data_IF_801026215752
#
_entry.id   IF_801026215752
#
_cell.length_a   1.000
_cell.length_b   1.000
_cell.length_c   1.000
_cell.angle_alpha   90.00
_cell.angle_beta   90.00
_cell.angle_gamma   90.00
#
_symmetry.space_group_name_H-M   'P 1'
#
loop_
_entity.id
_entity.type
_entity.pdbx_description
1 polymer ?
#
# COMPACT_ATOMS: atom_id res chain seq x y z
N UNK A 1 -55.90 -40.65 -35.27
CA UNK A 1 -54.79 -40.24 -36.53
C UNK A 1 -53.29 -39.70 -35.31
N UNK A 2 -52.41 -40.44 -36.40
CA UNK A 2 -50.97 -40.23 -36.14
C UNK A 2 -50.53 -39.72 -34.61
N UNK A 3 -49.57 -40.47 -33.55
CA UNK A 3 -48.10 -40.54 -33.24
C UNK A 3 -47.39 -38.98 -33.41
N UNK A 4 -46.35 -39.20 -32.43
CA UNK A 4 -44.89 -38.84 -33.08
C UNK A 4 -44.47 -39.42 -31.19
N UNK A 5 -43.45 -40.05 -31.35
CA UNK A 5 -42.69 -40.23 -30.56
C UNK A 5 -40.78 -39.43 -30.56
N UNK A 6 -40.24 -39.35 -29.28
CA UNK A 6 -38.71 -39.19 -29.69
C UNK A 6 -37.69 -39.56 -28.18
N UNK A 7 -37.43 -41.03 -28.16
CA UNK A 7 -36.56 -41.36 -27.41
C UNK A 7 -35.22 -40.36 -26.53
N UNK A 8 -34.92 -40.33 -25.76
CA UNK A 8 -33.83 -40.13 -25.08
C UNK A 8 -33.15 -41.67 -24.29
N UNK A 9 -31.99 -42.17 -24.96
CA UNK A 9 -31.51 -42.77 -25.05
C UNK A 9 -29.66 -42.64 -24.15
N UNK A 10 -30.15 -43.14 -22.73
CA UNK A 10 -28.83 -43.37 -21.60
C UNK A 10 -28.21 -44.36 -22.08
N UNK A 11 -27.01 -43.85 -22.70
CA UNK A 11 -25.82 -45.24 -22.65
C UNK A 11 -25.48 -45.65 -21.38
N UNK A 12 -25.99 -46.33 -20.75
CA UNK A 12 -25.04 -46.87 -19.67
C UNK A 12 -24.01 -47.84 -19.39
N UNK A 13 -22.85 -47.07 -19.04
CA UNK A 13 -21.40 -47.43 -19.23
C UNK A 13 -21.45 -48.65 -18.44
N UNK A 14 -20.96 -49.88 -18.47
CA UNK A 14 -20.90 -51.37 -18.17
C UNK A 14 -19.54 -51.14 -16.43
N UNK A 15 -20.62 -51.39 -15.85
CA UNK A 15 -19.25 -51.52 -14.54
C UNK A 15 -18.06 -51.97 -14.53
N UNK A 16 -17.77 -53.23 -15.32
CA UNK A 16 -16.14 -53.63 -16.12
C UNK A 16 -15.59 -52.31 -16.33
N UNK A 17 -15.63 -51.51 -16.83
CA UNK A 17 -15.01 -50.46 -17.47
C UNK A 17 -14.62 -49.75 -16.85
N UNK A 18 -15.07 -49.73 -15.44
CA UNK A 18 -14.54 -48.33 -14.28
C UNK A 18 -13.22 -48.56 -14.04
N UNK A 19 -12.25 -49.87 -13.56
CA UNK A 19 -11.18 -50.02 -13.25
C UNK A 19 -10.61 -49.79 -14.73
N UNK A 20 -10.46 -49.64 -15.93
CA UNK A 20 -9.83 -49.19 -16.55
C UNK A 20 -9.92 -48.17 -16.87
N UNK A 21 -10.66 -46.81 -16.81
CA UNK A 21 -10.98 -45.68 -16.81
C UNK A 21 -10.07 -44.75 -15.76
N UNK A 22 -10.49 -45.12 -14.37
CA UNK A 22 -9.63 -44.90 -13.33
C UNK A 22 -7.49 -45.20 -13.65
N UNK A 23 -7.38 -46.47 -14.32
CA UNK A 23 -6.27 -46.97 -14.62
C UNK A 23 -5.99 -45.37 -15.36
N UNK A 24 -6.56 -45.36 -16.63
CA UNK A 24 -6.09 -44.55 -17.58
C UNK A 24 -6.19 -43.14 -17.13
N UNK A 25 -6.89 -42.67 -15.78
CA UNK A 25 -6.62 -41.31 -15.48
C UNK A 25 -5.92 -41.31 -14.74
N UNK A 26 -5.59 -42.41 -13.94
CA UNK A 26 -4.19 -42.12 -13.11
C UNK A 26 -2.77 -41.99 -14.10
N UNK A 27 -2.50 -43.00 -15.16
CA UNK A 27 -1.55 -43.04 -15.68
C UNK A 27 -1.57 -41.44 -16.90
N UNK A 28 -2.67 -40.49 -16.94
CA UNK A 28 -2.53 -39.32 -17.55
C UNK A 28 -2.51 -38.32 -15.92
N UNK A 29 -2.73 -38.81 -15.10
CA UNK A 29 -2.34 -38.00 -13.55
C UNK A 29 -0.82 -37.82 -13.15
N UNK A 30 -0.06 -39.19 -14.05
CA UNK A 30 1.07 -39.30 -13.71
C UNK A 30 2.00 -38.67 -14.58
N UNK A 31 1.16 -38.30 -16.06
CA UNK A 31 1.99 -37.89 -17.09
C UNK A 31 1.49 -36.46 -17.00
N UNK A 32 0.81 -35.84 -16.44
CA UNK A 32 1.02 -34.36 -15.71
C UNK A 32 1.40 -34.01 -15.13
N UNK A 33 1.79 -34.40 -13.97
CA UNK A 33 2.41 -34.67 -12.66
C UNK A 33 4.25 -34.55 -12.91
N UNK A 34 4.42 -35.01 -13.87
CA UNK A 34 5.70 -35.22 -14.25
C UNK A 34 6.17 -34.16 -15.48
N UNK A 35 5.03 -33.42 -16.20
CA UNK A 35 5.30 -32.63 -16.61
C UNK A 35 5.29 -31.04 -16.50
N UNK A 36 4.99 -30.44 -15.19
CA UNK A 36 5.32 -29.62 -14.19
C UNK A 36 6.39 -29.37 -13.63
N UNK A 37 7.44 -29.86 -13.61
CA UNK A 37 8.82 -29.82 -13.28
C UNK A 37 9.80 -29.49 -14.03
N UNK A 38 9.46 -27.81 -14.51
CA UNK A 38 10.38 -26.81 -15.02
C UNK A 38 11.84 -26.57 -13.99
N UNK A 39 12.57 -27.15 -14.46
CA UNK A 39 14.19 -26.66 -13.25
C UNK A 39 14.08 -25.10 -13.15
N UNK A 40 13.64 -24.44 -11.74
CA UNK A 40 14.65 -23.09 -11.49
C UNK A 40 15.30 -22.49 -12.53
N UNK A 41 15.47 -21.81 -13.09
CA UNK A 41 16.36 -21.36 -14.26
C UNK A 41 16.67 -19.93 -13.28
N UNK A 42 18.65 -19.86 -12.39
CA UNK A 42 19.12 -19.21 -11.93
C UNK A 42 19.04 -18.06 -12.70
N UNK A 43 18.12 -16.93 -12.55
CA UNK A 43 18.21 -15.04 -13.29
C UNK A 43 18.09 -14.45 -12.19
N UNK A 44 18.02 -15.32 -10.45
CA UNK A 44 18.36 -14.35 -9.20
C UNK A 44 19.70 -13.79 -8.90
N UNK A 45 20.35 -14.34 -9.18
CA UNK A 45 22.16 -14.77 -8.93
C UNK A 45 22.96 -13.08 -9.59
N UNK A 46 22.36 -13.01 -11.04
CA UNK A 46 23.11 -12.12 -11.74
C UNK A 46 22.66 -10.92 -11.11
N UNK A 47 21.75 -10.64 -10.77
CA UNK A 47 21.38 -8.91 -10.27
C UNK A 47 21.77 -9.01 -8.62
N UNK A 48 22.06 -9.91 -7.62
CA UNK A 48 22.66 -9.78 -6.84
C UNK A 48 24.08 -9.76 -6.86
N UNK A 49 24.64 -10.42 -7.29
CA UNK A 49 26.57 -10.20 -7.94
C UNK A 49 26.52 -8.91 -8.61
N UNK A 50 25.96 -8.46 -9.20
CA UNK A 50 25.89 -6.82 -10.20
C UNK A 50 25.60 -5.95 -8.37
N UNK A 51 24.81 -6.37 -7.71
CA UNK A 51 24.60 -4.76 -6.60
C UNK A 51 26.14 -5.26 -5.41
N UNK A 52 26.28 -6.59 -5.81
CA UNK A 52 27.45 -6.84 -4.91
C UNK A 52 28.87 -5.73 -5.13
N UNK A 53 29.11 -6.09 -6.41
CA UNK A 53 30.34 -5.44 -6.94
C UNK A 53 29.55 -4.11 -6.80
N UNK A 54 29.29 -3.18 -7.03
CA UNK A 54 28.48 -1.86 -6.59
C UNK A 54 28.51 -1.16 -5.34
N UNK A 55 28.47 -2.33 -4.58
CA UNK A 55 28.53 -2.09 -2.79
C UNK A 55 30.06 -2.25 -2.47
N UNK A 56 30.89 -3.11 -3.09
CA UNK A 56 32.31 -3.27 -2.85
C UNK A 56 33.18 -2.30 -3.72
N UNK A 57 32.59 -1.27 -4.46
CA UNK A 57 33.75 -0.50 -5.50
C UNK A 57 33.36 0.94 -4.40
N UNK A 58 31.62 1.10 -3.77
CA UNK A 58 31.92 2.15 -2.45
C UNK A 58 32.71 2.21 -1.75
N UNK A 59 33.07 0.72 -1.14
CA UNK A 59 34.09 0.20 0.50
C UNK A 59 35.38 0.40 -0.04
N UNK A 60 35.66 0.48 -1.54
CA UNK A 60 37.27 0.38 -2.25
C UNK A 60 38.02 1.89 -1.26
N UNK A 61 37.14 3.06 -1.70
CA UNK A 61 37.72 4.07 -1.78
C UNK A 61 37.95 5.15 -0.27
N UNK A 62 38.16 4.02 0.69
CA UNK A 62 38.50 5.01 2.32
C UNK A 62 39.67 4.10 2.77
N UNK A 63 40.79 3.37 1.80
CA UNK A 63 41.80 2.78 2.93
C UNK A 63 43.32 3.57 1.69
N UNK A 64 43.60 5.02 2.12
CA UNK A 64 45.06 5.14 2.21
C UNK A 64 45.47 6.38 3.00
N UNK A 65 46.52 5.63 3.71
CA UNK A 65 47.81 6.74 4.32
C UNK A 65 47.79 7.35 5.70
N UNK A 66 48.49 7.62 6.27
CA UNK A 66 49.22 7.44 7.54
C UNK A 66 49.23 8.37 8.49
N UNK A 67 49.37 8.41 9.34
CA UNK A 67 49.64 9.72 10.31
C UNK A 67 50.73 10.08 10.31
N UNK A 68 50.83 11.35 10.32
CA UNK A 68 51.15 12.73 10.98
C UNK A 68 51.24 13.98 10.42
N UNK A 69 49.77 14.96 10.68
CA UNK A 69 50.16 16.24 10.33
C UNK A 69 48.35 16.45 11.22
N UNK A 70 47.63 15.95 12.37
CA UNK A 70 46.49 16.40 12.85
C UNK A 70 46.52 17.39 13.86
N UNK A 71 46.09 18.52 13.06
CA UNK A 71 45.76 20.01 14.28
C UNK A 71 45.18 20.99 13.46
N UNK A 72 45.81 21.07 12.36
CA UNK A 72 45.43 22.62 11.44
C UNK A 72 44.74 21.98 10.42
N UNK A 73 44.19 21.08 9.97
CA UNK A 73 43.51 20.67 8.78
C UNK A 73 41.97 20.22 9.17
N UNK A 74 41.39 20.11 10.58
CA UNK A 74 40.76 19.75 11.47
C UNK A 74 39.80 20.94 11.61
N UNK A 75 40.58 22.14 12.07
CA UNK A 75 40.03 23.72 12.38
C UNK A 75 38.92 24.02 10.85
N UNK A 76 40.13 23.98 9.96
CA UNK A 76 39.67 24.48 8.72
C UNK A 76 38.40 23.75 7.94
N UNK A 77 38.14 22.89 8.07
CA UNK A 77 37.17 21.59 7.94
C UNK A 77 36.10 22.41 9.31
N UNK A 78 36.19 22.53 10.17
CA UNK A 78 34.94 22.71 11.30
C UNK A 78 34.46 23.82 10.75
N UNK A 79 35.25 24.90 10.30
CA UNK A 79 34.99 26.61 9.90
C UNK A 79 33.99 26.32 8.85
N UNK A 80 34.71 25.42 7.75
CA UNK A 80 33.89 25.29 6.11
C UNK A 80 32.22 24.10 6.33
N UNK A 81 32.17 23.62 7.24
CA UNK A 81 30.95 22.78 7.97
C UNK A 81 30.43 23.92 8.59
N UNK A 82 30.95 24.88 9.24
CA UNK A 82 29.66 26.03 10.22
C UNK A 82 29.40 27.30 8.69
N UNK A 83 29.95 27.44 7.81
CA UNK A 83 30.04 28.33 6.47
C UNK A 83 28.95 27.54 5.83
N UNK A 84 28.36 26.21 5.53
CA UNK A 84 27.70 25.41 4.89
C UNK A 84 26.55 25.46 5.61
N UNK A 85 26.50 25.46 6.74
CA UNK A 85 24.86 25.68 7.90
C UNK A 85 24.74 26.84 8.00
N UNK A 86 25.15 27.81 8.09
CA UNK A 86 25.13 29.05 8.09
C UNK A 86 24.38 29.54 6.47
N UNK A 87 24.82 28.99 5.22
CA UNK A 87 23.90 29.12 3.97
C UNK A 87 22.71 28.43 4.16
N UNK A 88 22.66 27.07 4.46
CA UNK A 88 21.45 26.30 4.73
C UNK A 88 20.37 27.14 5.36
N UNK A 89 21.14 27.59 6.59
CA UNK A 89 19.85 28.32 7.28
C UNK A 89 19.38 29.83 6.46
N UNK A 90 20.40 30.26 5.68
CA UNK A 90 19.81 31.02 4.76
C UNK A 90 18.88 30.66 3.40
N UNK A 91 19.25 29.85 3.02
CA UNK A 91 18.18 29.23 2.20
C UNK A 91 17.08 28.60 3.17
N UNK A 92 16.97 28.05 3.66
CA UNK A 92 15.63 27.88 4.87
C UNK A 92 14.74 28.94 5.17
N UNK A 93 15.22 30.00 5.60
CA UNK A 93 14.30 31.82 5.79
C UNK A 93 14.37 32.09 4.48
N UNK A 94 14.68 32.03 3.05
CA UNK A 94 14.26 32.38 1.74
C UNK A 94 13.57 31.95 1.58
N UNK A 95 13.07 30.10 1.50
CA UNK A 95 12.16 29.85 1.20
C UNK A 95 10.83 29.85 2.16
N UNK A 96 11.14 30.09 3.26
CA UNK A 96 10.00 30.30 4.46
C UNK A 96 9.39 31.91 3.97
N UNK A 97 10.02 32.52 3.36
CA UNK A 97 9.59 34.03 3.31
C UNK A 97 8.73 33.91 1.65
N UNK A 98 9.73 33.13 0.69
CA UNK A 98 8.91 32.87 -0.60
C UNK A 98 7.43 31.90 -0.28
N UNK A 99 7.29 31.53 0.57
CA UNK A 99 5.54 30.78 1.21
C UNK A 99 5.00 30.87 1.78
N UNK A 100 5.89 32.51 2.72
CA UNK A 100 4.92 33.74 2.97
C UNK A 100 4.33 34.35 2.11
N UNK A 101 4.95 34.63 1.18
CA UNK A 101 4.75 35.88 0.18
C UNK A 101 3.85 34.94 -1.10
N UNK A 102 4.37 33.57 -1.47
CA UNK A 102 2.44 33.14 -1.99
C UNK A 102 1.80 32.87 -1.37
N UNK A 103 1.21 32.60 -0.14
CA UNK A 103 0.38 32.41 0.37
C UNK A 103 -0.17 33.61 0.71
N UNK A 104 0.26 34.69 0.69
CA UNK A 104 -0.48 36.50 0.75
C UNK A 104 -1.16 36.57 -0.53
N UNK A 105 -0.01 36.05 -1.81
CA UNK A 105 -0.52 36.66 -3.06
C UNK A 105 -2.23 35.60 -3.53
N UNK A 106 -2.01 34.07 -3.04
CA UNK A 106 -3.28 33.47 -3.01
C UNK A 106 -4.39 33.82 -2.43
N UNK A 107 -4.39 34.57 -0.95
CA UNK A 107 -5.48 35.25 -0.17
C UNK A 107 -5.99 36.31 -1.09
N UNK A 108 -5.72 37.18 -1.71
CA UNK A 108 -5.90 38.07 -2.56
C UNK A 108 -6.19 38.00 -3.70
N UNK A 109 -6.32 36.37 -4.37
CA UNK A 109 -6.49 36.37 -5.37
C UNK A 109 -8.33 35.74 -5.38
N UNK A 110 -8.44 34.80 -4.21
CA UNK A 110 -9.59 34.40 -4.10
C UNK A 110 -10.59 35.01 -3.58
N UNK A 111 -10.67 36.32 -3.48
CA UNK A 111 -11.54 37.24 -3.10
C UNK A 111 -12.39 37.78 -4.27
N UNK A 112 -11.43 37.17 -5.51
CA UNK A 112 -12.31 37.92 -6.93
C UNK A 112 -12.30 36.34 -8.01
N UNK A 113 -13.21 35.82 -7.79
CA UNK A 113 -13.77 34.45 -8.82
C UNK A 113 -14.65 33.66 -9.00
N UNK A 114 -15.97 34.04 -8.60
CA UNK A 114 -17.08 32.81 -9.26
C UNK A 114 -17.43 33.26 -10.98
N UNK A 115 -17.40 32.52 -11.11
CA UNK A 115 -18.26 31.63 -12.67
C UNK A 115 -17.67 30.58 -13.30
N UNK A 116 -18.58 29.49 -13.46
CA UNK A 116 -18.70 28.27 -14.54
C UNK A 116 -17.07 27.43 -14.99
N UNK A 117 -18.28 26.21 -15.01
CA UNK A 117 -17.28 24.82 -14.80
C UNK A 117 -16.86 24.93 -16.37
N UNK A 118 -15.93 23.93 -16.78
CA UNK A 118 -16.21 22.80 -17.56
C UNK A 118 -14.29 21.80 -17.94
N UNK A 119 -14.63 20.73 -17.91
CA UNK A 119 -13.29 19.47 -17.98
C UNK A 119 -12.41 19.64 -19.22
N UNK A 120 -11.06 19.38 -19.04
CA UNK A 120 -10.67 18.35 -19.41
C UNK A 120 -9.02 18.28 -19.26
N UNK A 121 -8.71 17.17 -18.47
CA UNK A 121 -7.28 16.79 -18.58
C UNK A 121 -5.78 17.61 -18.53
N UNK A 122 -5.08 17.69 -17.49
CA UNK A 122 -3.75 17.97 -17.23
C UNK A 122 -3.19 18.09 -16.05
N UNK A 123 -2.27 17.12 -15.66
CA UNK A 123 -1.26 17.48 -14.47
C UNK A 123 -0.90 19.04 -13.79
N UNK A 124 -2.10 19.21 -13.03
CA UNK A 124 -1.17 20.49 -12.16
C UNK A 124 -1.85 20.51 -11.11
N UNK A 125 -1.14 20.42 -10.05
CA UNK A 125 -1.55 20.64 -9.06
C UNK A 125 -1.64 21.67 -8.35
N UNK A 126 -2.95 22.17 -8.64
CA UNK A 126 -2.92 23.66 -8.32
C UNK A 126 -4.95 23.44 -7.80
N UNK A 127 -5.24 24.27 -6.63
CA UNK A 127 -6.21 24.53 -5.92
C UNK A 127 -7.47 24.08 -6.03
N UNK A 128 -7.89 22.81 -6.78
CA UNK A 128 -9.04 22.03 -6.84
C UNK A 128 -9.30 21.68 -5.65
N UNK A 129 -10.36 21.68 -4.38
CA UNK A 129 -10.58 21.59 -3.82
C UNK A 129 -11.26 20.24 -3.68
N UNK A 130 -10.43 19.20 -3.58
CA UNK A 130 -10.67 17.70 -3.55
C UNK A 130 -12.15 17.47 -2.67
N UNK A 131 -12.63 16.71 -3.31
CA UNK A 131 -13.76 16.19 -2.51
C UNK A 131 -13.82 15.60 -1.09
N UNK A 132 -14.87 16.68 -0.22
CA UNK A 132 -14.88 15.85 1.64
C UNK A 132 -15.50 14.55 1.93
N UNK A 133 -14.88 13.99 2.32
CA UNK A 133 -15.65 12.45 2.14
C UNK A 133 -15.31 11.99 3.62
N UNK A 134 -16.26 11.23 4.87
CA UNK A 134 -16.26 10.48 5.45
C UNK A 134 -14.69 9.77 5.45
N UNK A 135 -14.78 8.79 5.25
CA UNK A 135 -13.89 7.76 4.60
C UNK A 135 -13.56 7.11 3.11
N UNK A 136 -12.25 6.44 3.00
CA UNK A 136 -11.57 6.13 1.91
C UNK A 136 -11.92 4.80 1.81
N UNK A 137 -12.47 3.73 1.45
CA UNK A 137 -12.05 2.38 1.52
C UNK A 137 -11.53 1.82 0.29
N UNK A 138 -10.26 1.17 0.54
CA UNK A 138 -9.24 0.19 -0.80
C UNK A 138 -9.47 -0.93 -0.42
N UNK A 139 -10.11 -2.03 -1.12
CA UNK A 139 -10.03 -3.55 -1.10
C UNK A 139 -8.57 -3.81 -2.08
N UNK A 140 -8.17 -4.22 -1.09
CA UNK A 140 -7.09 -4.81 -1.85
C UNK A 140 -7.24 -6.00 -2.60
N UNK A 141 -6.86 -5.96 -3.75
CA UNK A 141 -7.54 -7.59 -4.89
C UNK A 141 -6.28 -7.62 -5.96
N UNK A 142 -6.02 -8.66 -6.28
CA UNK A 142 -4.78 -9.02 -7.43
C UNK A 142 -5.92 -9.22 -8.71
N UNK A 143 -5.03 -9.23 -9.92
CA UNK A 143 -5.81 -9.92 -11.45
C UNK A 143 -6.70 -11.24 -11.17
N UNK A 144 -5.93 -11.83 -10.58
CA UNK A 144 -6.40 -13.47 -10.45
C UNK A 144 -8.03 -13.32 -9.59
N UNK A 145 -8.27 -12.56 -8.68
CA UNK A 145 -9.54 -11.96 -7.46
C UNK A 145 -10.33 -12.10 -8.32
N UNK A 146 -11.16 -12.07 -9.48
CA UNK A 146 -12.19 -11.71 -10.15
C UNK A 146 -13.68 -12.60 -9.18
N UNK A 147 -13.30 -13.57 -9.33
CA UNK A 147 -14.19 -14.24 -7.60
C UNK A 147 -14.59 -13.55 -6.88
N UNK A 148 -13.40 -13.23 -5.99
CA UNK A 148 -13.46 -12.64 -4.90
C UNK A 148 -14.08 -11.06 -4.85
N UNK A 149 -13.90 -10.53 -6.02
CA UNK A 149 -14.35 -8.99 -6.41
C UNK A 149 -15.76 -9.33 -6.43
N UNK A 150 -16.18 -10.39 -7.26
CA UNK A 150 -17.97 -10.75 -7.44
C UNK A 150 -18.31 -10.81 -6.15
N UNK A 151 -17.84 -11.55 -5.49
CA UNK A 151 -18.78 -11.94 -4.42
C UNK A 151 -18.52 -10.87 -3.16
N UNK A 152 -17.84 -9.83 -3.27
CA UNK A 152 -17.50 -8.42 -2.39
C UNK A 152 -19.23 -7.88 -2.65
N UNK A 153 -18.84 -7.84 -4.03
CA UNK A 153 -20.20 -6.72 -4.76
C UNK A 153 -21.84 -7.84 -4.82
N UNK A 154 -21.27 -8.42 -4.58
CA UNK A 154 -22.86 -9.64 -4.28
C UNK A 154 -23.09 -9.49 -2.72
N UNK A 155 -22.10 -9.21 -1.98
CA UNK A 155 -22.83 -9.37 -0.22
C UNK A 155 -22.61 -8.15 0.04
N UNK A 156 -21.74 -7.11 0.35
CA UNK A 156 -21.50 -6.28 1.58
C UNK A 156 -21.27 -5.04 0.75
N UNK A 157 -20.35 -4.96 -0.58
CA UNK A 157 -20.17 -3.76 -1.31
C UNK A 157 -21.39 -3.33 -2.50
N UNK A 158 -22.34 -2.60 -2.06
CA UNK A 158 -22.87 -1.83 -3.31
C UNK A 158 -22.59 -1.25 -4.09
N UNK A 159 -23.46 -1.38 -5.26
CA UNK A 159 -23.21 -1.82 -6.33
C UNK A 159 -23.85 -0.48 -7.53
N UNK A 160 -23.54 0.18 -8.58
CA UNK A 160 -24.44 1.01 -9.47
C UNK A 160 -24.58 2.36 -8.86
N UNK A 161 -25.81 2.54 -8.70
CA UNK A 161 -26.56 3.88 -8.47
C UNK A 161 -26.31 3.95 -6.19
N UNK A 162 -25.98 2.41 -6.03
CA UNK A 162 -26.35 2.44 -4.79
C UNK A 162 -25.21 3.23 -4.32
N UNK A 163 -23.87 2.69 -4.31
CA UNK A 163 -22.70 3.10 -4.39
C UNK A 163 -22.25 4.15 -4.71
N UNK A 164 -22.91 4.81 -5.54
CA UNK A 164 -23.17 6.71 -6.09
C UNK A 164 -23.54 7.05 -4.98
N UNK A 165 -24.77 6.80 -4.37
CA UNK A 165 -25.59 7.34 -3.47
C UNK A 165 -24.74 7.28 -2.35
N UNK A 166 -24.41 5.83 -1.62
CA UNK A 166 -23.58 5.82 -0.55
C UNK A 166 -22.38 7.15 -0.12
N UNK A 167 -22.07 6.89 -1.47
CA UNK A 167 -20.66 8.30 -1.59
C UNK A 167 -21.21 9.71 -1.29
N UNK A 168 -22.01 9.78 -2.10
CA UNK A 168 -22.74 11.23 -1.81
C UNK A 168 -23.10 11.93 -0.63
N UNK A 169 -24.20 10.67 -0.05
CA UNK A 169 -24.81 10.84 1.13
C UNK A 169 -24.11 10.77 2.19
N UNK A 170 -23.64 9.81 2.48
CA UNK A 170 -22.36 9.34 3.49
C UNK A 170 -21.00 9.59 3.33
N UNK A 171 -20.55 9.97 2.27
CA UNK A 171 -19.35 10.38 2.23
C UNK A 171 -18.28 8.85 2.42
N UNK A 172 -18.99 7.92 1.96
CA UNK A 172 -18.38 6.69 2.28
C UNK A 172 -18.04 6.08 0.39
N UNK A 173 -16.62 6.52 0.28
CA UNK A 173 -16.22 5.71 -1.11
C UNK A 173 -15.71 4.41 -1.00
N UNK A 174 -15.62 3.66 -1.67
CA UNK A 174 -15.26 1.96 -1.63
C UNK A 174 -14.50 2.05 -3.31
N UNK A 175 -13.69 1.65 -3.52
CA UNK A 175 -13.09 0.59 -4.92
C UNK A 175 -11.74 0.04 -4.16
N UNK A 176 -11.73 -1.25 -5.24
CA UNK A 176 -11.08 -1.96 -5.83
C UNK A 176 -9.66 -1.59 -5.85
N UNK A 177 -8.57 -1.76 -5.07
CA UNK A 177 -7.11 -0.96 -5.47
C UNK A 177 -6.51 -2.27 -6.05
N UNK A 178 -6.41 -1.75 -7.61
CA UNK A 178 -5.73 -2.41 -8.50
C UNK A 178 -4.11 -1.90 -9.10
N UNK A 179 -2.64 -2.30 -9.27
CA UNK A 179 -2.07 -2.01 -10.22
C UNK A 179 -2.25 -2.56 -11.79
N UNK A 180 -1.32 -2.29 -12.23
CA UNK A 180 -0.94 -2.55 -13.70
C UNK A 180 0.10 -3.84 -14.17
N UNK A 181 0.11 -4.30 -15.38
CA UNK A 181 0.82 -5.39 -15.32
C UNK A 181 2.63 -5.10 -15.70
N UNK A 182 2.92 -5.82 -15.67
CA UNK A 182 4.85 -5.27 -15.80
C UNK A 182 4.54 -4.80 -17.31
N UNK A 183 3.79 -5.58 -18.39
CA UNK A 183 4.16 -5.43 -19.90
C UNK A 183 2.79 -4.28 -20.01
N UNK A 184 2.90 -3.17 -20.28
CA UNK A 184 1.96 -2.79 -21.20
C UNK A 184 0.70 -3.05 -21.96
N UNK A 185 -0.71 -2.94 -21.62
CA UNK A 185 -2.11 -3.42 -22.70
C UNK A 185 -1.81 -5.33 -22.87
N UNK A 186 -1.49 -5.85 -21.53
CA UNK A 186 -1.51 -6.83 -21.44
C UNK A 186 -2.86 -7.52 -21.21
N UNK A 187 -3.61 -8.70 -21.69
CA UNK A 187 -4.16 -9.48 -21.62
C UNK A 187 -5.30 -9.39 -20.35
N UNK A 188 -4.46 -9.18 -19.21
CA UNK A 188 -4.91 -8.96 -17.40
C UNK A 188 -5.36 -8.02 -17.65
N UNK A 189 -4.98 -6.61 -18.04
CA UNK A 189 -4.91 -5.19 -17.65
C UNK A 189 -6.28 -5.04 -18.82
N UNK A 190 -6.39 -5.84 -19.92
CA UNK A 190 -7.73 -5.77 -20.74
C UNK A 190 -8.76 -6.05 -19.97
N UNK A 191 -8.76 -7.44 -19.12
CA UNK A 191 -9.55 -7.59 -18.50
C UNK A 191 -10.35 -6.63 -17.47
N UNK A 192 -9.27 -6.27 -16.56
CA UNK A 192 -9.60 -5.28 -15.67
C UNK A 192 -10.34 -4.49 -16.72
N UNK A 193 -9.87 -3.53 -17.25
CA UNK A 193 -10.46 -2.36 -18.28
C UNK A 193 -11.65 -3.12 -18.56
N UNK A 194 -12.06 -3.83 -18.60
CA UNK A 194 -13.30 -4.70 -19.14
C UNK A 194 -14.45 -4.50 -18.08
N UNK A 195 -14.08 -5.33 -17.45
CA UNK A 195 -14.18 -4.91 -16.08
C UNK A 195 -14.75 -3.63 -15.08
N UNK A 196 -13.74 -2.73 -15.28
CA UNK A 196 -14.47 -1.64 -14.78
C UNK A 196 -15.34 -0.54 -15.68
N UNK A 197 -14.98 -0.68 -17.05
CA UNK A 197 -16.06 -0.30 -17.66
C UNK A 197 -17.55 -0.60 -17.59
N UNK A 198 -17.87 -1.72 -16.72
CA UNK A 198 -18.88 -2.22 -16.06
C UNK A 198 -19.68 -2.00 -14.83
N UNK A 199 -18.73 -1.84 -14.16
CA UNK A 199 -18.81 -1.75 -12.79
C UNK A 199 -18.49 -0.16 -12.42
N UNK A 200 -17.28 0.23 -12.79
CA UNK A 200 -16.54 1.91 -12.54
C UNK A 200 -16.62 1.66 -11.07
N UNK A 201 -15.73 1.09 -10.26
CA UNK A 201 -15.43 0.90 -9.07
C UNK A 201 -14.19 0.21 -8.69
N UNK A 202 -12.88 0.33 -9.55
CA UNK A 202 -11.87 0.02 -9.49
C UNK A 202 -10.91 1.92 -9.07
N UNK A 203 -10.00 1.72 -8.45
CA UNK A 203 -8.85 2.49 -8.02
C UNK A 203 -7.65 2.21 -9.07
N UNK A 204 -7.25 2.64 -9.83
CA UNK A 204 -6.24 2.11 -10.57
C UNK A 204 -4.72 2.64 -10.36
N UNK A 205 -3.87 2.01 -9.49
CA UNK A 205 -2.93 3.01 -8.88
C UNK A 205 -1.68 2.34 -9.94
N UNK A 206 -0.94 3.69 -9.39
CA UNK A 206 0.76 3.77 -10.26
C UNK A 206 1.86 2.54 -9.82
N UNK A 207 1.39 1.48 -9.45
CA UNK A 207 1.76 0.17 -9.32
C UNK A 207 1.95 -1.10 -9.87
N UNK A 208 2.83 -1.57 -10.38
CA UNK A 208 3.13 -2.91 -11.09
C UNK A 208 2.67 -4.53 -9.91
N UNK A 209 1.91 -4.60 -10.39
CA UNK A 209 1.40 -6.15 -10.06
C UNK A 209 2.33 -6.78 -9.29
N UNK A 210 2.74 -7.43 -8.34
CA UNK A 210 3.96 -8.39 -8.22
C UNK A 210 3.20 -9.50 -6.68
N UNK A 211 4.01 -10.59 -6.18
CA UNK A 211 3.66 -11.10 -5.87
C UNK A 211 4.47 -10.46 -4.15
N UNK A 212 5.60 -9.69 -4.28
CA UNK A 212 6.09 -9.10 -2.94
C UNK A 212 5.80 -7.89 -2.87
N UNK A 213 4.77 -7.07 -3.31
CA UNK A 213 4.73 -5.56 -3.75
C UNK A 213 3.84 -5.35 -2.52
N UNK A 214 3.04 -6.10 -1.97
CA UNK A 214 1.77 -5.65 -1.23
C UNK A 214 1.87 -4.32 -0.03
N UNK A 215 2.99 -4.15 0.19
CA UNK A 215 3.52 -2.91 0.93
C UNK A 215 3.87 -1.87 0.22
N UNK A 216 4.23 -1.90 -1.07
CA UNK A 216 4.28 -0.56 -1.87
C UNK A 216 3.26 -0.41 -2.55
N UNK A 217 1.78 -1.03 -2.66
CA UNK A 217 0.73 -1.52 -3.52
C UNK A 217 0.03 -0.24 -2.09
N UNK A 218 0.16 -0.99 -1.18
CA UNK A 218 -0.67 -0.35 -0.09
C UNK A 218 -0.29 1.26 0.57
N UNK A 219 1.17 1.46 0.18
CA UNK A 219 1.62 2.77 0.36
C UNK A 219 1.73 3.65 -0.52
N UNK A 220 1.06 3.42 -2.28
CA UNK A 220 0.57 3.88 -3.57
C UNK A 220 -0.68 4.38 -2.65
N UNK A 221 -1.38 3.30 -2.83
CA UNK A 221 -2.79 3.85 -2.03
C UNK A 221 -3.44 4.76 -1.43
N UNK A 222 -2.75 4.47 -0.35
CA UNK A 222 -2.94 6.19 0.89
C UNK A 222 -2.52 7.15 0.08
N UNK A 223 -1.18 6.96 -0.74
CA UNK A 223 -0.79 8.49 -1.42
C UNK A 223 -1.96 8.86 -2.34
N UNK A 224 -2.35 8.10 -3.24
CA UNK A 224 -3.10 8.40 -4.67
C UNK A 224 -4.62 8.56 -4.01
N UNK A 225 -5.11 7.82 -2.51
CA UNK A 225 -5.92 8.33 -1.93
C UNK A 225 -6.20 9.82 -1.46
N UNK A 226 -5.40 10.19 -0.40
CA UNK A 226 -5.35 11.66 0.09
C UNK A 226 -5.20 12.54 -1.54
N UNK A 227 -4.44 12.22 -2.72
CA UNK A 227 -4.27 12.63 -3.41
C UNK A 227 -5.56 13.25 -4.48
N UNK A 228 -6.71 11.84 -4.19
CA UNK A 228 -8.00 12.27 -4.45
C UNK A 228 -8.92 12.86 -4.03
N UNK A 229 -8.96 12.81 -2.60
CA UNK A 229 -10.03 12.68 -1.53
C UNK A 229 -9.55 13.73 -0.45
N UNK A 230 -10.27 14.34 0.21
CA UNK A 230 -9.95 15.14 1.81
C UNK A 230 -10.99 14.27 2.19
N UNK A 231 -10.63 13.18 2.59
CA UNK A 231 -11.04 11.87 3.51
C UNK A 231 -10.88 12.01 5.44
N UNK A 232 -11.08 11.78 6.10
CA UNK A 232 -11.12 11.88 7.47
C UNK A 232 -10.35 10.88 7.76
N UNK A 233 -10.74 9.94 6.97
CA UNK A 233 -10.19 8.12 7.64
C UNK A 233 -10.26 7.55 5.95
N UNK A 234 -8.92 6.79 5.93
CA UNK A 234 -8.44 6.09 4.91
C UNK A 234 -8.46 4.36 5.19
N UNK A 235 -9.15 3.69 5.01
CA UNK A 235 -9.39 2.08 5.10
C UNK A 235 -8.87 1.43 3.98
N UNK A 236 -7.67 0.56 4.48
CA UNK A 236 -7.51 -0.91 3.88
C UNK A 236 -8.16 -1.99 4.43
N UNK A 237 -8.59 -2.65 3.48
CA UNK A 237 -9.40 -3.75 3.09
C UNK A 237 -8.88 -5.11 2.36
N UNK A 238 -8.30 -6.09 2.93
CA UNK A 238 -8.26 -7.41 2.36
C UNK A 238 -9.67 -8.20 1.19
N UNK A 239 -9.11 -8.08 -0.12
CA UNK A 239 -10.91 -8.50 -0.66
C UNK A 239 -11.51 -10.84 -0.69
N UNK A 240 -10.86 -10.84 0.94
CA UNK A 240 -11.70 -12.24 1.29
C UNK A 240 -11.95 -11.74 2.84
N UNK A 241 -12.19 -10.42 2.94
CA UNK A 241 -12.91 -9.80 4.55
C UNK A 241 -14.22 -9.21 4.12
N UNK A 242 -15.20 -9.87 4.90
CA UNK A 242 -16.52 -9.10 4.51
C UNK A 242 -16.87 -8.09 5.93
N UNK A 243 -17.10 -7.05 5.65
CA UNK A 243 -17.42 -5.62 6.09
C UNK A 243 -18.67 -5.23 6.72
N UNK A 244 -18.85 -4.87 7.27
CA UNK A 244 -19.79 -4.04 8.54
C UNK A 244 -19.94 -3.17 8.46
N UNK A 245 -20.31 -2.28 7.26
CA UNK A 245 -20.48 -0.33 6.95
C UNK A 245 -20.63 0.23 7.57
N UNK A 246 -22.01 0.07 8.54
CA UNK A 246 -22.88 0.47 9.44
C UNK A 246 -21.83 0.62 10.88
N UNK A 247 -20.88 -0.59 10.84
CA UNK A 247 -20.36 -0.50 12.84
C UNK A 247 -19.17 -0.15 12.43
N UNK A 248 -18.36 -0.17 11.03
CA UNK A 248 -17.37 0.05 10.60
C UNK A 248 -17.57 2.08 10.82
N UNK A 249 -18.10 2.85 10.15
CA UNK A 249 -18.13 3.93 10.17
C UNK A 249 -19.00 4.66 11.36
N UNK A 250 -19.72 3.92 12.21
CA UNK A 250 -19.97 4.30 13.71
C UNK A 250 -18.64 4.13 14.62
N UNK A 251 -17.60 3.61 14.65
CA UNK A 251 -16.58 2.62 14.93
C UNK A 251 -15.98 3.86 14.72
N UNK A 252 -14.92 4.41 13.68
CA UNK A 252 -14.45 5.57 13.14
C UNK A 252 -15.60 6.85 13.75
N UNK A 253 -16.57 7.19 13.60
CA UNK A 253 -16.74 8.36 14.04
C UNK A 253 -16.57 8.10 15.58
N UNK A 254 -16.33 7.65 16.48
CA UNK A 254 -16.48 7.63 17.97
C UNK A 254 -14.69 8.28 17.83
N UNK A 255 -14.34 8.45 16.80
CA UNK A 255 -12.46 8.40 16.95
C UNK A 255 -12.13 9.81 16.35
N UNK A 256 -13.22 10.69 16.02
CA UNK A 256 -12.93 12.28 15.03
C UNK A 256 -12.32 12.65 15.68
N UNK A 257 -12.09 13.14 17.33
CA UNK A 257 -11.53 14.06 18.10
C UNK A 257 -9.88 13.19 18.17
N UNK A 258 -9.92 12.13 18.16
CA UNK A 258 -8.37 11.79 18.18
C UNK A 258 -7.41 12.09 17.22
N UNK A 259 -6.32 12.67 17.34
CA UNK A 259 -5.45 13.11 16.59
C UNK A 259 -4.98 11.52 16.24
N UNK A 260 -4.27 11.27 14.96
CA UNK A 260 -3.26 10.17 14.78
C UNK A 260 -3.67 9.31 14.26
N UNK A 261 -4.72 8.78 14.61
CA UNK A 261 -5.39 7.57 14.61
C UNK A 261 -5.13 6.24 14.03
N UNK A 262 -4.97 5.15 14.62
CA UNK A 262 -4.12 3.93 13.74
C UNK A 262 -5.08 2.67 14.25
N UNK A 263 -6.08 2.60 13.74
CA UNK A 263 -7.06 1.20 14.41
C UNK A 263 -7.07 0.36 13.23
N UNK A 264 -7.14 -1.33 14.43
CA UNK A 264 -7.32 -2.39 13.44
C UNK A 264 -7.01 -3.90 14.18
N UNK A 265 -7.04 -4.57 14.55
CA UNK A 265 -6.87 -5.97 15.22
C UNK A 265 -5.41 -5.80 15.18
N UNK A 266 -4.73 -5.21 16.35
CA UNK A 266 -3.17 -5.04 16.95
C UNK A 266 -2.76 -5.80 17.35
N UNK A 267 -1.63 -6.39 16.67
CA UNK A 267 -0.67 -7.59 17.15
C UNK A 267 0.33 -7.12 17.66
N UNK A 268 1.36 -7.56 18.10
CA UNK A 268 2.66 -7.58 18.20
C UNK A 268 3.31 -9.46 18.65
N UNK A 269 4.27 -9.82 18.25
CA UNK A 269 4.83 -11.07 18.31
C UNK A 269 6.60 -10.54 17.89
N UNK A 270 7.08 -11.95 17.88
CA UNK A 270 8.25 -12.24 17.60
C UNK A 270 8.68 -11.91 16.29
N UNK A 271 9.86 -12.09 15.57
CA UNK A 271 10.12 -11.37 14.32
C UNK A 271 10.52 -12.80 13.47
N UNK A 272 9.76 -13.10 12.56
CA UNK A 272 9.95 -14.53 11.83
C UNK A 272 11.63 -14.79 11.18
N UNK A 273 12.56 -14.77 12.07
CA UNK A 273 14.20 -14.41 11.59
C UNK A 273 14.35 -15.60 10.48
N UNK A 274 13.58 -17.10 10.92
CA UNK A 274 13.60 -18.53 10.18
C UNK A 274 13.55 -18.32 8.34
N UNK A 275 14.18 -18.80 7.83
CA UNK A 275 14.06 -18.58 6.41
C UNK A 275 13.04 -19.56 5.52
N UNK A 276 12.23 -20.77 6.36
CA UNK A 276 11.52 -21.39 6.04
C UNK A 276 10.51 -21.56 6.26
N UNK A 277 10.13 -19.95 6.99
CA UNK A 277 8.34 -19.42 7.43
C UNK A 277 8.18 -18.70 6.39
N UNK A 278 6.51 -18.83 6.00
CA UNK A 278 6.10 -17.97 4.88
C UNK A 278 6.41 -16.75 4.79
N UNK A 279 6.63 -16.14 6.30
CA UNK A 279 6.77 -14.66 6.21
C UNK A 279 8.17 -14.42 6.95
N UNK A 280 9.38 -15.09 6.41
CA UNK A 280 10.69 -14.39 7.05
C UNK A 280 10.56 -13.33 6.57
N UNK A 281 11.61 -12.97 7.57
CA UNK A 281 12.07 -11.02 7.69
C UNK A 281 13.29 -11.17 7.13
N UNK A 282 14.16 -10.54 6.08
CA UNK A 282 15.27 -10.58 5.72
C UNK A 282 16.19 -10.05 6.43
N UNK A 283 15.30 -8.99 6.99
CA UNK A 283 15.56 -7.38 7.74
C UNK A 283 15.53 -7.69 8.93
N UNK A 284 15.41 -9.03 9.55
CA UNK A 284 15.23 -9.58 11.19
C UNK A 284 16.26 -8.86 12.45
N UNK A 285 17.63 -8.58 11.87
CA UNK A 285 18.26 -8.14 12.82
C UNK A 285 17.88 -6.60 12.52
N UNK A 286 17.23 -5.95 12.27
CA UNK A 286 17.16 -4.39 12.49
C UNK A 286 15.96 -3.93 13.37
N UNK A 287 15.32 -5.05 14.27
CA UNK A 287 14.61 -5.43 15.07
C UNK A 287 14.94 -5.13 16.59
N UNK A 288 16.47 -5.36 16.85
CA UNK A 288 17.21 -5.47 17.83
C UNK A 288 17.84 -6.88 17.81
N UNK A 289 18.82 -6.89 18.70
CA UNK A 289 19.76 -8.12 19.53
C UNK A 289 18.86 -8.46 20.51
N UNK A 290 18.17 -9.57 20.31
CA UNK A 290 17.37 -10.27 21.60
C UNK A 290 15.91 -10.75 20.80
N UNK A 291 15.54 -11.44 21.61
CA UNK A 291 13.71 -11.44 21.55
C UNK A 291 12.79 -10.70 20.20
N UNK A 292 13.44 -10.67 19.48
CA UNK A 292 13.28 -9.33 18.43
C UNK A 292 12.10 -9.35 18.36
N UNK A 293 10.92 -8.36 18.80
CA UNK A 293 9.35 -8.08 18.37
C UNK A 293 9.15 -7.32 16.97
N UNK A 294 8.08 -7.81 16.20
CA UNK A 294 7.57 -6.80 15.70
C UNK A 294 7.02 -5.50 16.72
N UNK A 295 6.97 -4.82 16.13
CA UNK A 295 6.43 -2.89 16.69
C UNK A 295 4.88 -3.58 16.17
N UNK A 296 3.55 -2.79 17.55
CA UNK A 296 2.60 -3.05 17.62
C UNK A 296 2.30 -2.57 16.07
N UNK A 297 1.49 -3.40 15.71
CA UNK A 297 0.90 -3.06 14.26
C UNK A 297 -0.55 -3.85 13.80
N UNK A 298 -1.13 -3.40 13.44
CA UNK A 298 -2.56 -4.06 12.82
C UNK A 298 -2.30 -4.88 12.10
N UNK A 299 -3.46 -6.31 12.11
CA UNK A 299 -3.64 -7.25 11.39
C UNK A 299 -3.43 -7.13 9.60
N UNK A 300 -3.36 -7.83 8.77
CA UNK A 300 -3.15 -7.37 7.31
C UNK A 300 -4.79 -7.68 6.67
N UNK A 301 -5.77 -7.84 7.39
CA UNK A 301 -6.94 -8.04 6.76
C UNK A 301 -7.40 -6.78 6.65
N UNK A 302 -7.64 -5.54 7.68
CA UNK A 302 -8.24 -4.43 7.84
C UNK A 302 -8.04 -3.44 8.55
N UNK A 303 -7.53 -2.36 8.22
CA UNK A 303 -7.28 -1.16 9.44
C UNK A 303 -7.63 0.04 8.68
N UNK A 304 -7.49 0.89 9.57
CA UNK A 304 -7.65 2.26 9.18
C UNK A 304 -6.84 3.39 9.65
N UNK A 305 -6.38 4.31 9.23
CA UNK A 305 -5.65 5.54 9.44
C UNK A 305 -6.05 6.92 9.49
N UNK A 306 -6.30 7.96 10.31
CA UNK A 306 -6.95 9.12 10.15
C UNK A 306 -5.95 9.92 8.76
N UNK A 307 -6.78 10.83 8.09
CA UNK A 307 -6.14 12.32 7.53
C UNK A 307 -4.61 12.31 7.73
N UNK A 308 -4.34 12.68 8.65
CA UNK A 308 -3.12 13.06 9.45
C UNK A 308 -2.06 12.26 9.11
N UNK A 309 -2.22 11.06 9.49
CA UNK A 309 -1.07 9.87 9.50
C UNK A 309 -1.24 9.18 7.78
N UNK A 310 -2.40 9.32 6.61
CA UNK A 310 -2.26 9.03 5.84
C UNK A 310 -1.36 10.10 4.75
N UNK A 311 -1.50 11.31 5.37
CA UNK A 311 -1.19 12.43 4.83
C UNK A 311 0.57 12.68 4.83
N UNK A 312 0.82 12.16 5.83
CA UNK A 312 2.19 11.40 6.54
C UNK A 312 2.64 10.61 5.94
N UNK A 313 2.11 9.78 5.29
CA UNK A 313 2.96 8.08 4.37
C UNK A 313 3.10 8.99 2.86
N UNK A 314 1.89 9.96 2.98
CA UNK A 314 2.14 10.64 1.26
C UNK A 314 3.23 11.26 1.43
N UNK A 315 3.80 11.99 2.07
CA UNK A 315 4.87 13.19 2.32
C UNK A 315 5.72 12.68 2.25
N UNK A 316 6.09 11.29 3.30
CA UNK A 316 7.11 10.40 3.43
C UNK A 316 7.45 9.00 2.49
N UNK A 317 6.70 9.01 1.52
CA UNK A 317 6.71 7.81 0.81
C UNK A 317 7.82 7.15 -0.02
N UNK A 318 8.50 8.30 -0.34
CA UNK A 318 10.36 7.42 -0.29
C UNK A 318 11.18 7.43 0.49
N UNK A 319 10.71 7.34 1.83
CA UNK A 319 11.45 7.25 2.86
C UNK A 319 11.19 5.55 3.75
N UNK A 320 9.71 5.64 3.32
CA UNK A 320 8.82 4.34 3.96
C UNK A 320 9.10 3.15 2.68
N UNK A 321 9.83 2.06 3.28
CA UNK A 321 10.08 0.81 3.12
C UNK A 321 8.91 -0.02 3.23
N UNK A 322 7.99 0.06 4.09
CA UNK A 322 6.94 -0.86 4.98
C UNK A 322 6.10 -0.20 5.72
N UNK A 323 4.88 -0.19 5.83
CA UNK A 323 4.12 0.82 7.05
C UNK A 323 4.61 0.32 8.22
N UNK A 324 4.63 -1.27 7.91
CA UNK A 324 4.63 -1.67 9.84
C UNK A 324 5.76 -0.65 10.16
N UNK A 325 7.15 -0.43 10.05
CA UNK A 325 8.14 0.36 10.07
C UNK A 325 7.31 2.03 10.79
N UNK A 326 6.33 2.67 10.28
CA UNK A 326 6.14 4.04 9.98
C UNK A 326 6.15 4.56 11.87
N UNK A 327 5.93 3.80 12.34
CA UNK A 327 5.40 4.30 14.15
C UNK A 327 6.86 4.25 14.44
N UNK A 328 8.14 4.28 14.17
CA UNK A 328 8.86 4.54 14.72
C UNK A 328 9.51 6.03 14.50
N UNK A 329 9.25 7.01 13.29
CA UNK A 329 9.24 7.87 13.34
C UNK A 329 8.68 8.92 13.74
N UNK A 330 7.10 8.85 13.84
CA UNK A 330 6.36 9.58 14.47
C UNK A 330 6.06 9.91 15.76
N UNK A 331 6.70 8.44 16.69
CA UNK A 331 6.71 8.32 18.28
C UNK A 331 8.17 8.94 19.10
N UNK A 332 9.50 8.88 17.43
CA UNK A 332 10.78 9.33 18.22
C UNK A 332 10.78 11.08 18.79
N UNK A 333 9.70 11.88 17.88
CA UNK A 333 9.83 13.43 17.81
C UNK A 333 9.11 13.68 19.03
N UNK A 334 8.88 12.89 20.26
CA UNK A 334 7.79 12.96 21.81
C UNK A 334 9.13 12.66 22.77
N UNK A 335 9.79 11.95 22.35
CA UNK A 335 11.41 11.91 23.79
C UNK A 335 11.84 12.61 24.30
N UNK A 336 12.23 14.32 23.73
CA UNK A 336 12.99 15.06 23.74
C UNK A 336 12.86 16.11 24.26
N UNK A 337 11.59 15.86 25.39
CA UNK A 337 10.83 16.99 26.53
C UNK A 337 9.86 16.71 27.31
N UNK A 338 10.44 15.50 28.31
CA UNK A 338 10.03 16.11 30.00
C UNK A 338 10.35 15.24 30.47
N UNK A 339 11.46 15.44 31.82
CA UNK A 339 11.65 14.81 32.89
C UNK A 339 10.28 15.03 34.26
N UNK A 340 9.43 14.25 34.61
CA UNK A 340 8.92 14.53 35.93
C UNK A 340 8.02 13.78 36.03
N UNK A 341 7.49 12.83 37.30
CA UNK A 341 6.87 12.41 38.15
C UNK A 341 5.95 11.04 37.53
N UNK A 342 5.41 10.23 38.28
CA UNK A 342 4.78 9.36 38.65
C UNK A 342 3.34 8.98 38.12
N UNK A 343 2.87 8.23 38.01
CA UNK A 343 1.35 7.50 38.14
C UNK A 343 0.61 7.55 36.91
N UNK A 344 -0.73 6.62 36.41
CA UNK A 344 -1.40 5.93 35.64
C UNK A 344 -1.41 5.91 34.15
N UNK A 345 -0.10 5.10 33.68
CA UNK A 345 0.31 4.52 32.25
C UNK A 345 -1.32 4.12 31.85
N UNK A 346 -2.45 5.17 31.07
CA UNK A 346 -3.76 4.92 30.57
C UNK A 346 -2.57 5.21 28.98
N UNK A 347 -1.97 4.21 28.31
CA UNK A 347 -1.32 5.35 26.99
C UNK A 347 -2.56 4.70 25.84
N UNK A 348 -3.32 5.77 25.28
CA UNK A 348 -3.84 6.03 24.55
C UNK A 348 -2.67 6.38 23.40
N UNK A 349 -2.93 5.53 21.90
CA UNK A 349 -2.00 6.22 20.74
C UNK A 349 -3.13 6.38 19.97
#
# INVERSE_FOLDING_TARGET
MKTRNSNSGSTKISAKWIPLICAFCFALGLVFSNRIWVPYESNGEQLLSQRRREQEEFQAVSEDSTAAKKGKDVMDEIVKTHDAVESLDKSIAMLQMQLAASRSSQEMTSLSGNAAATSVTGLSHEGGHRPKVFMVIGINTAFSSRKRRDSVRETWMPQGEKLVQLEKEKGIVIRFMIGHSATSNSILDRAIDSEDAQHQDFLRLEHVEGYHELSAKTKIFFSTAVAKWDAEYYVKVDDDVHVNLGTLAATLARHRSKPRVYIGCMKSGPVLSQKNVKYHEPEYWKFGEGENKYFRHATGQIYAISKDLATYISINQFYLISLSKVTRKASKKRKSGQKGSKRLNLMET
#
